data_IF_342774730761
#
_entry.id   IF_342774730761
#
_cell.length_a   1.000
_cell.length_b   1.000
_cell.length_c   1.000
_cell.angle_alpha   90.00
_cell.angle_beta   90.00
_cell.angle_gamma   90.00
#
_symmetry.space_group_name_H-M   'P 1'
#
loop_
_entity.id
_entity.type
_entity.pdbx_description
1 polymer ?
#
# COMPACT_ATOMS: atom_id res chain seq x y z
N UNK A 1 46.67 -3.12 -38.45
CA UNK A 1 45.14 -2.62 -38.80
C UNK A 1 45.04 -2.56 -36.95
N UNK A 2 44.83 -1.14 -36.59
CA UNK A 2 44.04 -0.61 -35.25
C UNK A 2 42.80 -0.69 -35.27
N UNK A 3 42.10 -1.42 -34.02
CA UNK A 3 40.83 -1.61 -34.05
C UNK A 3 40.31 -0.14 -33.06
N UNK A 4 39.61 0.38 -34.07
CA UNK A 4 38.79 1.46 -33.24
C UNK A 4 37.84 1.17 -31.78
N UNK A 5 38.09 1.58 -30.75
CA UNK A 5 37.23 0.82 -29.64
C UNK A 5 36.28 1.95 -29.83
N UNK A 6 35.10 1.69 -30.27
CA UNK A 6 33.86 2.58 -29.99
C UNK A 6 33.76 3.21 -28.83
N UNK A 7 34.03 4.11 -28.56
CA UNK A 7 33.64 4.63 -26.60
C UNK A 7 32.06 5.10 -27.13
N UNK A 8 31.25 4.69 -26.89
CA UNK A 8 29.85 5.10 -26.48
C UNK A 8 29.66 5.90 -25.38
N UNK A 9 29.42 7.24 -25.35
CA UNK A 9 28.69 7.55 -23.62
C UNK A 9 27.74 7.12 -23.12
N UNK A 10 27.78 7.09 -21.94
CA UNK A 10 26.70 6.20 -20.71
C UNK A 10 25.69 6.89 -21.19
N UNK A 11 24.60 6.12 -21.27
CA UNK A 11 22.88 6.44 -21.89
C UNK A 11 22.59 7.57 -20.46
N UNK A 12 21.42 8.52 -21.14
CA UNK A 12 21.20 9.55 -20.39
C UNK A 12 19.96 8.55 -19.40
N UNK A 13 20.35 9.20 -18.34
CA UNK A 13 19.39 8.45 -16.57
C UNK A 13 17.53 9.04 -17.25
N UNK A 14 17.27 7.83 -16.57
CA UNK A 14 15.55 8.00 -17.11
C UNK A 14 14.81 9.12 -16.03
N UNK A 15 13.90 9.78 -16.37
CA UNK A 15 12.98 10.56 -15.35
C UNK A 15 13.22 9.96 -14.72
N UNK A 16 12.44 8.75 -13.83
CA UNK A 16 12.48 8.63 -12.68
C UNK A 16 13.55 8.35 -11.93
N UNK A 17 14.86 8.05 -12.39
CA UNK A 17 16.22 8.28 -12.02
C UNK A 17 17.34 9.73 -11.32
N UNK A 18 16.26 10.75 -12.62
CA UNK A 18 16.35 12.09 -12.52
C UNK A 18 15.39 12.21 -10.56
N UNK A 19 14.28 11.83 -10.97
CA UNK A 19 13.28 12.22 -9.68
C UNK A 19 14.07 11.24 -8.35
N UNK A 20 14.38 9.88 -8.10
CA UNK A 20 14.87 9.85 -7.32
C UNK A 20 15.88 10.83 -6.28
N UNK A 21 17.29 10.84 -7.22
CA UNK A 21 18.06 11.41 -6.92
C UNK A 21 17.70 13.00 -6.78
N UNK A 22 16.86 14.01 -6.77
CA UNK A 22 16.43 14.92 -6.57
C UNK A 22 15.58 15.06 -5.23
N UNK A 23 14.88 13.82 -5.00
CA UNK A 23 13.75 13.56 -3.90
C UNK A 23 14.31 12.85 -2.99
N UNK A 24 15.41 12.18 -3.37
CA UNK A 24 15.91 11.11 -1.45
C UNK A 24 16.38 11.74 -0.52
N UNK A 25 16.26 11.48 0.57
CA UNK A 25 16.76 11.69 1.68
C UNK A 25 18.17 11.19 2.02
N UNK A 26 18.90 11.80 1.75
CA UNK A 26 20.41 11.15 2.23
C UNK A 26 20.69 10.37 3.34
N UNK A 27 20.74 9.56 3.73
CA UNK A 27 21.38 8.79 4.84
C UNK A 27 19.93 7.88 4.93
N UNK A 28 18.80 7.58 4.60
CA UNK A 28 17.41 7.18 4.93
C UNK A 28 17.83 5.88 4.05
N UNK A 29 17.59 4.18 4.43
CA UNK A 29 18.10 3.46 3.41
C UNK A 29 17.03 3.31 2.31
N UNK A 30 15.48 3.49 2.43
CA UNK A 30 14.40 3.50 2.17
C UNK A 30 13.99 4.80 0.94
N UNK A 31 14.44 5.61 1.58
CA UNK A 31 13.85 6.55 0.39
C UNK A 31 13.80 6.77 -0.66
N UNK A 32 14.62 6.33 -1.35
CA UNK A 32 14.67 6.06 -3.25
C UNK A 32 13.69 4.82 -3.42
N UNK A 33 13.73 3.71 -2.94
CA UNK A 33 12.49 2.97 -2.86
C UNK A 33 11.32 3.09 -2.59
N UNK A 34 10.71 3.96 -1.56
CA UNK A 34 9.51 4.88 -1.50
C UNK A 34 9.25 5.94 -2.44
N UNK A 35 10.21 6.57 -3.15
CA UNK A 35 9.89 7.34 -3.81
C UNK A 35 9.51 6.64 -5.50
N UNK A 36 10.11 5.21 -5.72
CA UNK A 36 10.11 4.54 -7.00
C UNK A 36 8.42 4.13 -6.71
N UNK A 37 8.00 3.12 -5.36
CA UNK A 37 6.87 2.59 -5.20
C UNK A 37 5.83 3.88 -5.23
N UNK A 38 6.01 5.19 -4.79
CA UNK A 38 4.82 6.43 -4.79
C UNK A 38 4.99 6.62 -6.49
N UNK A 39 5.67 6.76 -7.72
CA UNK A 39 5.82 7.46 -8.84
C UNK A 39 5.02 5.67 -9.64
N UNK A 40 5.24 4.62 -8.82
CA UNK A 40 4.76 3.64 -9.38
C UNK A 40 2.70 3.28 -9.02
N UNK A 41 2.42 3.26 -7.99
CA UNK A 41 1.20 3.93 -7.81
C UNK A 41 0.41 5.03 -8.76
N UNK A 42 1.45 6.37 -8.25
CA UNK A 42 0.54 7.16 -9.15
C UNK A 42 0.58 7.26 -10.55
N UNK A 43 1.70 6.48 -11.32
CA UNK A 43 1.64 6.70 -12.98
C UNK A 43 1.44 5.16 -13.61
N UNK A 44 1.44 4.49 -12.87
CA UNK A 44 1.32 3.18 -13.45
C UNK A 44 -0.39 2.31 -12.81
N UNK A 45 -0.48 2.81 -11.52
CA UNK A 45 -1.59 2.24 -10.80
C UNK A 45 -2.55 3.24 -10.85
N UNK A 46 -2.59 4.65 -11.51
CA UNK A 46 -3.27 5.57 -11.25
C UNK A 46 -4.13 5.96 -10.14
N UNK A 47 -3.11 5.73 -8.98
CA UNK A 47 -3.54 5.49 -7.35
C UNK A 47 -3.52 7.47 -7.23
N UNK A 48 -4.53 8.22 -6.37
CA UNK A 48 -4.71 9.29 -6.59
C UNK A 48 -4.46 9.61 -4.65
N UNK A 49 -4.62 11.00 -4.11
CA UNK A 49 -4.23 11.64 -3.20
C UNK A 49 -3.10 10.68 -2.11
N UNK A 50 -2.04 10.27 -3.11
CA UNK A 50 -0.77 9.90 -2.73
C UNK A 50 0.06 10.74 -1.58
N UNK A 51 0.17 10.01 -0.05
CA UNK A 51 0.94 10.96 0.84
C UNK A 51 2.39 9.90 1.22
N UNK A 52 2.76 10.40 1.66
CA UNK A 52 4.58 9.44 2.46
C UNK A 52 4.20 10.22 3.93
N UNK A 53 4.01 8.80 4.83
CA UNK A 53 4.03 9.45 6.26
C UNK A 53 5.28 8.45 6.71
N UNK A 54 6.03 9.05 7.58
CA UNK A 54 7.45 8.66 8.49
C UNK A 54 6.36 7.96 9.96
N UNK A 55 7.23 6.69 9.77
CA UNK A 55 6.94 5.76 10.86
C UNK A 55 7.84 5.35 11.63
N UNK A 56 7.63 5.17 13.05
CA UNK A 56 9.01 5.02 14.15
C UNK A 56 8.71 3.50 13.99
N UNK A 57 9.99 2.48 13.85
CA UNK A 57 10.08 1.34 14.18
C UNK A 57 10.97 0.49 15.11
N UNK A 58 10.90 -0.39 15.75
CA UNK A 58 11.66 -1.05 16.81
C UNK A 58 12.91 -0.65 16.15
N UNK A 59 13.99 -0.99 17.06
CA UNK A 59 15.17 -1.82 16.51
C UNK A 59 15.70 -2.52 17.33
N UNK A 60 16.00 -4.25 16.49
CA UNK A 60 16.12 -4.96 16.95
C UNK A 60 17.72 -4.81 17.59
N UNK A 61 18.57 -4.45 18.84
CA UNK A 61 20.14 -4.64 19.29
C UNK A 61 20.38 -5.65 18.53
N UNK A 62 19.85 -6.78 18.22
CA UNK A 62 20.58 -8.08 17.90
C UNK A 62 21.01 -8.04 16.75
N UNK A 63 20.33 -7.33 15.36
CA UNK A 63 20.69 -7.48 14.36
C UNK A 63 21.44 -6.39 14.01
N UNK A 64 22.64 -5.63 13.17
CA UNK A 64 23.77 -5.24 13.40
C UNK A 64 22.95 -4.12 11.89
N UNK A 65 22.50 -4.79 10.97
CA UNK A 65 21.49 -4.11 10.07
C UNK A 65 20.04 -3.02 10.57
N UNK A 66 19.60 -3.66 12.11
CA UNK A 66 18.61 -2.71 12.35
C UNK A 66 19.03 -1.22 13.01
N UNK A 67 20.67 -1.24 13.57
CA UNK A 67 21.08 -0.32 14.44
C UNK A 67 21.01 0.83 13.60
N UNK A 68 20.69 1.05 12.37
CA UNK A 68 20.74 2.67 11.46
C UNK A 68 19.49 2.90 11.03
N UNK A 69 18.74 2.25 11.35
CA UNK A 69 16.98 2.88 10.88
C UNK A 69 15.77 2.61 11.77
N UNK A 70 15.77 3.84 12.69
CA UNK A 70 14.86 3.39 13.63
C UNK A 70 13.40 4.20 13.18
N UNK A 71 12.98 4.64 11.66
CA UNK A 71 12.45 5.64 10.86
C UNK A 71 12.09 4.43 9.54
N UNK A 72 10.92 4.40 9.64
CA UNK A 72 10.24 3.44 8.37
C UNK A 72 9.16 4.39 7.42
N UNK A 73 9.47 4.42 6.09
CA UNK A 73 8.31 5.15 5.38
C UNK A 73 7.00 4.42 4.95
N UNK A 74 5.83 4.94 5.39
CA UNK A 74 4.65 4.48 4.91
C UNK A 74 3.64 5.61 3.73
N UNK A 75 3.63 4.81 2.63
CA UNK A 75 2.33 5.76 1.88
C UNK A 75 0.95 5.67 2.22
N UNK A 76 0.27 6.45 1.98
CA UNK A 76 -1.33 5.97 1.69
C UNK A 76 -1.49 6.75 0.74
N UNK A 77 -2.74 6.72 0.26
CA UNK A 77 -3.51 7.04 -1.04
C UNK A 77 -4.42 6.09 -1.59
N UNK A 78 -5.56 6.23 -2.21
CA UNK A 78 -7.06 6.12 -2.85
C UNK A 78 -6.47 5.47 -4.29
N UNK A 79 -7.01 4.02 -4.48
CA UNK A 79 -6.86 3.47 -5.57
C UNK A 79 -7.97 3.68 -6.36
N UNK A 80 -7.42 3.77 -7.59
CA UNK A 80 -8.79 3.79 -9.03
C UNK A 80 -10.08 2.87 -8.58
N UNK A 81 -10.04 1.15 -8.02
CA UNK A 81 -10.82 0.75 -7.48
C UNK A 81 -10.56 -0.43 -6.30
N UNK A 82 -11.55 -0.93 -5.71
CA UNK A 82 -11.24 -1.93 -4.75
C UNK A 82 -10.25 -3.19 -4.79
N UNK A 83 -9.26 -2.76 -3.93
CA UNK A 83 -7.83 -3.89 -4.29
C UNK A 83 -8.16 -5.25 -3.30
N UNK A 84 -9.09 -5.09 -2.17
CA UNK A 84 -9.27 -6.21 -1.55
C UNK A 84 -11.20 -5.85 -0.70
N UNK A 85 -11.38 -6.72 -0.97
CA UNK A 85 -12.94 -7.01 -0.32
C UNK A 85 -13.02 -8.35 0.13
N UNK A 86 -13.12 -8.57 1.68
CA UNK A 86 -13.47 -9.93 2.37
C UNK A 86 -14.25 -10.59 1.75
N UNK A 87 -14.07 -11.80 2.21
CA UNK A 87 -14.90 -12.43 1.79
C UNK A 87 -16.65 -12.24 1.99
N UNK A 88 -16.95 -12.60 3.49
CA UNK A 88 -17.66 -11.92 3.87
C UNK A 88 -18.67 -10.76 3.62
N UNK A 89 -17.71 -9.87 3.23
CA UNK A 89 -18.40 -8.39 3.07
C UNK A 89 -19.00 -8.67 1.71
N UNK A 90 -17.98 -9.40 0.25
CA UNK A 90 -18.40 -9.53 -0.33
C UNK A 90 -19.15 -10.26 -1.17
N UNK A 91 -20.08 -11.35 0.10
CA UNK A 91 -21.16 -11.77 0.38
C UNK A 91 -22.17 -10.71 0.69
N UNK A 92 -22.33 -10.32 1.86
CA UNK A 92 -23.23 -9.27 2.15
C UNK A 92 -23.31 -8.20 1.03
N UNK A 93 -22.22 -7.94 0.72
CA UNK A 93 -22.83 -7.10 -0.07
C UNK A 93 -23.39 -7.28 -1.52
N UNK A 94 -22.92 -8.80 -2.28
CA UNK A 94 -24.02 -9.49 -3.22
C UNK A 94 -25.55 -9.97 -2.67
N UNK A 95 -25.48 -10.38 -1.21
CA UNK A 95 -26.99 -10.33 -0.58
C UNK A 95 -27.90 -9.08 -1.08
N UNK A 96 -27.73 -7.85 -0.78
CA UNK A 96 -27.85 -6.45 -0.89
C UNK A 96 -27.82 -5.97 -2.53
N UNK A 97 -27.26 -6.57 -3.27
CA UNK A 97 -27.35 -6.18 -4.50
C UNK A 97 -26.45 -4.74 -4.74
N UNK A 98 -25.24 -4.83 -3.92
CA UNK A 98 -24.43 -3.63 -4.38
C UNK A 98 -22.99 -4.16 -5.00
N UNK A 99 -23.02 -3.39 -5.83
CA UNK A 99 -21.72 -3.68 -6.59
C UNK A 99 -20.14 -2.52 -5.68
N UNK A 100 -18.97 -3.37 -6.04
CA UNK A 100 -17.83 -2.39 -6.05
C UNK A 100 -17.84 -1.13 -6.28
N UNK A 101 -18.48 -0.80 -7.42
CA UNK A 101 -19.30 0.19 -7.86
C UNK A 101 -19.64 1.48 -7.01
N UNK A 102 -20.97 0.62 -6.11
CA UNK A 102 -21.61 1.86 -5.34
C UNK A 102 -20.78 1.80 -4.01
N UNK A 103 -19.61 1.28 -3.58
CA UNK A 103 -19.08 1.43 -2.35
C UNK A 103 -18.07 2.83 -2.68
N UNK A 104 -17.57 3.39 -1.63
CA UNK A 104 -16.43 4.08 -1.40
C UNK A 104 -15.42 4.04 -1.60
N UNK A 105 -14.14 4.48 -2.25
CA UNK A 105 -12.82 3.85 -2.44
C UNK A 105 -12.52 4.14 -1.41
N UNK A 106 -11.56 3.61 -0.65
CA UNK A 106 -10.60 3.93 0.62
C UNK A 106 -9.42 4.29 0.97
N UNK A 107 -8.53 4.85 1.50
CA UNK A 107 -7.59 5.28 1.93
C UNK A 107 -6.89 3.97 2.13
N UNK A 108 -5.84 3.69 1.44
CA UNK A 108 -5.09 2.70 1.57
C UNK A 108 -3.64 2.30 1.97
N UNK A 109 -2.93 1.85 2.70
CA UNK A 109 -1.77 2.10 2.95
C UNK A 109 -0.80 0.94 2.60
N UNK A 110 0.40 1.20 2.14
CA UNK A 110 1.20 0.93 1.33
C UNK A 110 3.03 0.30 2.25
N UNK A 111 3.28 -0.50 2.24
CA UNK A 111 4.43 -0.38 3.00
C UNK A 111 6.00 -0.82 1.86
N UNK A 112 6.46 0.22 1.80
CA UNK A 112 7.80 -0.10 1.00
C UNK A 112 9.01 -0.89 1.55
N UNK A 113 9.14 -1.88 0.75
CA UNK A 113 10.25 -2.82 1.29
C UNK A 113 11.36 -3.06 -0.04
N UNK A 114 12.50 -3.86 -0.34
CA UNK A 114 13.28 -4.06 -0.80
C UNK A 114 12.91 -5.56 -1.03
N UNK A 115 13.30 -6.42 -1.73
CA UNK A 115 13.68 -7.43 -2.14
C UNK A 115 15.14 -8.52 -0.92
N UNK A 116 14.75 -8.88 -0.74
CA UNK A 116 15.62 -9.79 0.36
C UNK A 116 15.70 -8.98 1.95
N UNK A 117 14.97 -7.86 2.16
CA UNK A 117 14.60 -7.39 3.44
C UNK A 117 14.37 -8.42 4.17
N UNK A 118 14.79 -8.34 5.14
CA UNK A 118 14.71 -9.13 6.60
C UNK A 118 13.42 -7.85 7.53
N UNK A 119 12.47 -9.14 7.78
CA UNK A 119 11.36 -8.23 8.71
C UNK A 119 11.37 -9.61 9.76
N UNK A 120 11.10 -8.42 11.01
CA UNK A 120 11.08 -9.20 12.17
C UNK A 120 9.27 -9.32 12.45
N UNK A 121 8.69 -10.33 13.46
CA UNK A 121 7.42 -10.21 13.77
C UNK A 121 7.37 -8.64 13.93
N UNK A 122 7.98 -8.43 15.08
CA UNK A 122 7.76 -7.09 16.06
C UNK A 122 7.87 -6.27 15.32
N UNK A 123 8.74 -6.23 14.14
CA UNK A 123 8.52 -5.07 12.87
C UNK A 123 7.72 -4.70 12.50
N UNK A 124 7.12 -5.85 12.24
CA UNK A 124 6.12 -5.55 10.96
C UNK A 124 4.81 -5.45 12.18
N UNK A 125 4.49 -6.25 13.73
CA UNK A 125 3.35 -5.67 14.49
C UNK A 125 3.53 -4.42 14.68
N UNK A 126 4.79 -3.38 14.78
CA UNK A 126 4.75 -1.99 14.84
C UNK A 126 4.22 -0.99 13.65
N UNK A 127 4.54 -1.67 12.60
CA UNK A 127 3.79 -1.09 11.50
C UNK A 127 2.41 -0.76 11.18
N UNK A 128 1.64 -2.16 11.61
CA UNK A 128 -0.04 -2.29 12.09
C UNK A 128 -0.64 -1.58 13.39
N UNK A 129 0.63 -1.47 14.24
CA UNK A 129 0.37 -0.50 15.16
C UNK A 129 0.33 1.11 14.85
N UNK A 130 1.34 1.30 13.78
CA UNK A 130 1.08 2.67 13.25
C UNK A 130 0.02 3.03 12.14
N UNK A 131 -1.02 2.41 12.20
CA UNK A 131 -2.17 2.65 11.18
C UNK A 131 -3.09 2.79 12.05
N UNK A 132 -3.83 3.92 11.43
CA UNK A 132 -5.04 4.64 12.07
C UNK A 132 -6.15 4.03 12.60
N UNK A 133 -6.54 3.98 13.43
CA UNK A 133 -7.85 2.85 13.40
C UNK A 133 -9.43 3.64 12.88
N UNK A 134 -9.16 3.58 11.62
CA UNK A 134 -10.71 4.01 11.00
C UNK A 134 -11.67 4.93 11.24
N UNK A 135 -10.91 6.57 11.08
CA UNK A 135 -11.50 7.54 11.19
C UNK A 135 -12.12 8.38 9.95
N UNK A 136 -12.05 7.78 9.06
CA UNK A 136 -12.86 8.04 7.76
C UNK A 136 -13.93 7.87 7.56
N UNK A 137 -14.63 8.86 8.24
CA UNK A 137 -16.11 9.20 8.18
C UNK A 137 -16.74 9.03 6.99
N UNK A 138 -17.27 8.23 6.28
CA UNK A 138 -18.14 7.81 5.04
C UNK A 138 -18.29 9.84 4.71
N UNK A 139 -17.76 9.97 3.29
CA UNK A 139 -18.14 10.98 2.79
C UNK A 139 -19.55 11.50 2.23
N UNK A 140 -20.45 12.50 2.76
CA UNK A 140 -21.95 12.36 2.38
C UNK A 140 -21.96 12.96 0.77
N UNK A 141 -22.22 11.66 0.43
CA UNK A 141 -22.48 11.53 -1.20
C UNK A 141 -24.13 12.10 -1.67
N UNK A 142 -23.80 13.00 -2.67
CA UNK A 142 -25.60 12.91 -2.78
C UNK A 142 -25.91 12.02 -3.86
N UNK A 143 -26.68 11.26 -2.92
CA UNK A 143 -27.28 10.31 -4.06
C UNK A 143 -28.30 10.61 -5.12
N UNK A 144 -27.88 10.35 -6.11
CA UNK A 144 -28.69 10.16 -7.23
C UNK A 144 -29.61 9.29 -7.74
N UNK A 145 -30.54 9.17 -7.22
CA UNK A 145 -32.04 8.65 -8.04
C UNK A 145 -32.03 7.10 -7.69
N UNK A 146 -31.95 7.02 -6.46
CA UNK A 146 -33.34 5.74 -5.97
C UNK A 146 -33.22 5.86 -4.64
N UNK A 147 -34.22 5.68 -3.87
CA UNK A 147 -34.35 5.74 -2.54
C UNK A 147 -34.11 4.21 -1.82
N UNK A 148 -33.84 3.22 -2.76
CA UNK A 148 -33.59 2.20 -2.16
C UNK A 148 -32.03 1.85 -1.90
N UNK A 149 -31.48 2.61 -3.12
CA UNK A 149 -30.05 1.60 -2.81
C UNK A 149 -29.93 3.48 -2.09
N UNK A 150 -30.08 3.55 -1.56
CA UNK A 150 -29.58 5.08 -0.89
C UNK A 150 -29.30 4.16 0.77
N UNK A 151 -30.44 3.57 0.95
CA UNK A 151 -31.44 2.92 2.30
C UNK A 151 -30.23 1.70 2.06
N UNK A 152 -30.02 0.98 1.12
CA UNK A 152 -29.00 -0.37 1.57
C UNK A 152 -27.53 -0.11 1.67
N UNK A 153 -27.04 1.47 0.84
CA UNK A 153 -25.92 1.93 1.36
C UNK A 153 -25.34 2.39 2.67
N UNK A 154 -26.74 3.08 3.44
CA UNK A 154 -26.79 3.08 4.80
C UNK A 154 -26.36 1.97 5.60
N UNK A 155 -27.36 0.80 5.21
CA UNK A 155 -27.32 -0.25 6.12
C UNK A 155 -25.59 -0.66 6.27
N UNK A 156 -25.45 -0.69 4.89
CA UNK A 156 -24.02 -1.36 4.55
C UNK A 156 -23.68 -0.68 4.91
N UNK A 157 -22.59 0.97 5.23
CA UNK A 157 -21.88 1.35 6.47
C UNK A 157 -21.93 1.50 7.66
N UNK A 158 -23.45 1.41 8.07
CA UNK A 158 -23.91 1.29 9.30
C UNK A 158 -23.26 -0.50 10.29
N UNK A 159 -23.31 -1.70 9.02
CA UNK A 159 -22.93 -2.82 9.82
C UNK A 159 -21.55 -3.41 9.11
N UNK A 160 -20.98 -2.46 8.37
CA UNK A 160 -19.75 -2.26 8.25
C UNK A 160 -18.79 -1.98 9.47
N UNK A 161 -19.17 -0.39 10.17
CA UNK A 161 -18.60 -0.15 11.07
C UNK A 161 -18.66 -0.98 12.17
N UNK A 162 -19.73 -1.86 12.58
CA UNK A 162 -20.09 -3.00 13.64
C UNK A 162 -18.50 -3.73 12.92
N UNK A 163 -18.65 -4.64 12.00
CA UNK A 163 -17.62 -5.54 11.85
C UNK A 163 -16.58 -4.92 11.53
N UNK A 164 -16.20 -4.19 11.72
CA UNK A 164 -14.53 -3.56 12.39
C UNK A 164 -14.37 -3.37 13.49
N UNK A 165 -16.00 -3.31 14.32
CA UNK A 165 -15.37 -3.25 15.99
C UNK A 165 -15.34 -4.45 16.30
N UNK A 166 -15.84 -5.70 15.98
CA UNK A 166 -16.25 -7.02 16.08
C UNK A 166 -14.97 -7.30 15.24
N UNK A 167 -13.95 -7.02 14.07
CA UNK A 167 -13.39 -7.85 13.77
C UNK A 167 -13.67 -9.09 12.48
N UNK A 168 -15.22 -8.77 12.67
CA UNK A 168 -15.37 -10.11 11.39
C UNK A 168 -15.00 -10.02 9.90
N UNK A 169 -15.00 -8.92 9.89
CA UNK A 169 -14.47 -8.96 8.43
C UNK A 169 -13.33 -8.82 8.02
N UNK A 170 -11.84 -9.01 9.44
CA UNK A 170 -10.61 -8.91 9.08
C UNK A 170 -10.35 -7.93 10.08
N UNK A 171 -8.79 -7.67 10.47
CA UNK A 171 -8.17 -6.59 11.03
C UNK A 171 -7.91 -6.04 9.67
N UNK A 172 -7.00 -4.60 10.64
CA UNK A 172 -5.89 -3.77 9.71
C UNK A 172 -5.15 -4.62 8.53
N UNK A 173 -5.42 -3.83 7.56
CA UNK A 173 -4.47 -4.51 6.31
C UNK A 173 -3.94 -3.34 5.55
N UNK A 174 -2.55 -3.82 4.68
CA UNK A 174 -1.92 -3.12 4.01
C UNK A 174 -1.02 -3.30 2.81
N UNK A 175 -0.65 -2.49 2.17
CA UNK A 175 -0.11 -3.29 0.84
C UNK A 175 1.31 -3.17 1.31
N UNK A 176 2.31 -4.50 0.37
CA UNK A 176 3.71 -4.73 1.21
C UNK A 176 3.83 -4.28 -0.58
N UNK A 177 4.75 -3.36 -0.48
CA UNK A 177 5.20 -3.38 -1.96
C UNK A 177 6.46 -3.54 -2.18
N UNK A 178 7.28 -4.55 -3.09
CA UNK A 178 8.61 -5.19 -3.20
C UNK A 178 9.30 -4.30 -4.39
N UNK A 179 10.43 -3.97 -4.56
CA UNK A 179 11.25 -3.49 -5.63
C UNK A 179 12.47 -4.93 -5.44
N UNK A 180 12.58 -5.16 -6.54
CA UNK A 180 13.33 -5.53 -7.04
C UNK A 180 14.45 -5.00 -7.07
N UNK A 181 15.61 -4.97 -6.38
CA UNK A 181 17.10 -4.32 -6.91
C UNK A 181 18.42 -5.51 -6.87
N UNK A 182 18.28 -6.63 -7.26
CA UNK A 182 19.05 -7.21 -7.53
C UNK A 182 19.87 -7.05 -8.34
N UNK A 183 21.33 -7.48 -8.30
CA UNK A 183 22.16 -7.76 -9.77
C UNK A 183 21.20 -7.85 -10.86
N UNK A 184 20.69 -6.85 -11.80
CA UNK A 184 20.29 -7.23 -13.03
C UNK A 184 18.71 -6.96 -12.65
N UNK A 185 18.22 -6.66 -11.43
CA UNK A 185 16.57 -5.80 -11.32
C UNK A 185 15.94 -5.22 -12.19
N UNK A 186 15.21 -5.32 -13.01
CA UNK A 186 14.25 -4.27 -13.89
C UNK A 186 13.54 -2.89 -13.07
N UNK A 187 13.55 -2.75 -12.12
CA UNK A 187 12.49 -2.08 -11.52
C UNK A 187 11.27 -2.68 -11.11
N UNK A 188 11.21 -4.03 -11.26
CA UNK A 188 9.47 -4.24 -11.23
C UNK A 188 9.30 -4.20 -9.83
N UNK A 189 7.71 -3.47 -9.66
CA UNK A 189 7.31 -3.64 -8.54
C UNK A 189 6.24 -4.58 -7.83
N UNK A 190 5.97 -5.46 -6.65
CA UNK A 190 5.24 -6.42 -6.46
C UNK A 190 4.39 -5.81 -5.63
N UNK A 191 3.31 -6.39 -5.42
CA UNK A 191 2.26 -5.65 -4.15
C UNK A 191 1.35 -7.09 -3.67
N UNK A 192 1.60 -7.01 -2.41
CA UNK A 192 1.03 -8.05 -1.49
C UNK A 192 -0.11 -7.61 -0.88
N UNK A 193 -1.24 -7.93 -0.78
CA UNK A 193 -2.06 -7.60 0.41
C UNK A 193 -1.90 -8.59 1.52
N UNK A 194 -1.50 -7.58 3.16
CA UNK A 194 -0.80 -8.02 4.03
C UNK A 194 -2.16 -7.12 4.95
N UNK A 195 -2.23 -8.24 6.03
CA UNK A 195 -3.26 -8.34 6.83
C UNK A 195 -2.82 -8.46 8.07
N UNK A 196 -3.86 -7.94 9.26
CA UNK A 196 -3.38 -8.27 10.89
C UNK A 196 -4.40 -9.71 10.69
N UNK A 197 -4.03 -10.63 11.48
CA UNK A 197 -4.55 -11.52 11.92
C UNK A 197 -4.92 -12.64 11.40
N UNK A 198 -6.02 -13.91 11.76
CA UNK A 198 -6.80 -15.11 10.67
C UNK A 198 -6.82 -14.73 9.33
N UNK A 199 -6.98 -15.38 8.18
CA UNK A 199 -6.94 -15.51 6.74
C UNK A 199 -8.31 -16.45 6.84
N UNK A 200 -9.46 -15.81 6.78
CA UNK A 200 -10.42 -17.13 6.89
C UNK A 200 -10.36 -17.54 4.68
N UNK A 201 -10.64 -18.72 4.61
CA UNK A 201 -10.33 -19.41 3.43
C UNK A 201 -11.39 -18.64 2.46
N UNK A 202 -10.93 -18.56 1.47
CA UNK A 202 -11.95 -17.93 0.17
C UNK A 202 -12.34 -19.99 -0.55
N UNK A 203 -13.82 -20.25 -0.55
CA UNK A 203 -13.89 -20.93 -1.22
C UNK A 203 -14.39 -20.36 -2.36
N UNK A 204 -13.48 -21.15 -3.44
CA UNK A 204 -13.83 -20.97 -5.07
C UNK A 204 -15.02 -21.64 -5.67
#
# INVERSE_FOLDING_TARGET
>A
MTSKISVHPPPEPSALTNLISASSVPGHPLSATTTQILHNLQHQHLWTALHIHDIQLPTDPSSPEDQQSKSGFLISGIPPHRVYTHPDEQLYMLERGLRDADIELERMFVLPTVQGQSWSLRKMAAVFDSLPEGEEEPSSYEVSDKEDKAAKLQEYYEYRTKARATKEWGSKRLLLAMVDKGMGGDGTVVYYVVQEGAVKPRQN
#
